data_IF_333416488114
#
_entry.id   IF_333416488114
#
_cell.length_a   1.000
_cell.length_b   1.000
_cell.length_c   1.000
_cell.angle_alpha   90.00
_cell.angle_beta   90.00
_cell.angle_gamma   90.00
#
_symmetry.space_group_name_H-M   'P 1'
#
loop_
_entity.id
_entity.type
_entity.pdbx_description
1 polymer ?
#
# COMPACT_ATOMS: atom_id res chain seq x y z
N UNK A 1 13.63 -23.17 -25.07
CA UNK A 1 14.99 -22.70 -25.22
C UNK A 1 14.83 -21.98 -26.12
N UNK A 2 14.34 -21.00 -26.16
CA UNK A 2 14.90 -19.90 -27.63
C UNK A 2 14.97 -18.37 -26.56
N UNK A 3 16.39 -17.52 -26.65
CA UNK A 3 17.16 -16.59 -26.29
C UNK A 3 15.81 -14.99 -26.37
N UNK A 4 16.55 -15.13 -24.73
CA UNK A 4 16.57 -13.10 -24.56
C UNK A 4 17.47 -12.52 -25.68
N UNK A 5 16.97 -10.84 -25.84
CA UNK A 5 17.85 -10.34 -27.31
C UNK A 5 17.26 -9.52 -28.09
N UNK A 6 16.22 -8.68 -28.42
CA UNK A 6 16.96 -7.58 -29.07
C UNK A 6 15.60 -6.74 -28.69
N UNK A 7 15.58 -5.29 -28.59
CA UNK A 7 15.22 -4.04 -28.50
C UNK A 7 16.52 -3.21 -28.53
N UNK A 8 16.99 -2.75 -29.70
CA UNK A 8 18.06 -1.71 -30.09
C UNK A 8 17.77 -1.20 -31.12
N UNK A 9 17.49 0.03 -31.16
CA UNK A 9 17.82 0.89 -32.96
C UNK A 9 16.35 1.28 -33.76
N UNK A 10 15.84 2.30 -33.71
CA UNK A 10 15.68 2.80 -34.16
C UNK A 10 15.62 4.41 -34.08
N UNK A 11 16.83 5.01 -34.49
CA UNK A 11 16.93 7.06 -34.82
C UNK A 11 16.46 7.59 -35.85
N UNK A 12 15.27 8.19 -36.48
CA UNK A 12 15.63 9.11 -36.99
C UNK A 12 15.24 10.37 -36.76
N UNK A 13 16.35 11.35 -36.27
CA UNK A 13 16.44 12.70 -36.88
C UNK A 13 15.29 14.02 -37.19
N UNK A 14 14.49 14.44 -35.95
CA UNK A 14 14.26 16.16 -35.80
C UNK A 14 15.54 16.78 -34.45
N UNK A 15 16.09 17.62 -35.06
CA UNK A 15 17.15 18.37 -34.08
C UNK A 15 15.98 19.16 -33.42
N UNK A 16 15.96 18.45 -32.08
CA UNK A 16 15.88 19.11 -30.84
C UNK A 16 16.75 19.56 -29.76
N UNK A 17 17.25 20.62 -28.54
CA UNK A 17 18.23 20.72 -28.13
C UNK A 17 18.33 19.43 -27.20
N UNK A 18 19.91 19.11 -27.31
CA UNK A 18 20.10 17.72 -26.52
C UNK A 18 20.16 18.61 -24.96
N UNK A 19 19.55 18.85 -24.32
CA UNK A 19 18.92 19.09 -22.87
C UNK A 19 20.11 17.62 -22.29
N UNK A 20 20.85 17.85 -21.49
CA UNK A 20 21.26 16.36 -20.58
C UNK A 20 20.17 15.86 -20.12
N UNK A 21 20.48 14.21 -20.58
CA UNK A 21 19.47 13.32 -20.10
C UNK A 21 19.07 13.91 -18.66
N UNK A 22 17.59 14.35 -18.23
CA UNK A 22 16.95 14.87 -17.37
C UNK A 22 16.81 13.76 -16.34
N UNK A 23 16.97 14.74 -15.20
CA UNK A 23 17.54 13.96 -14.19
C UNK A 23 16.34 12.73 -13.96
N UNK A 24 15.79 11.34 -13.83
CA UNK A 24 14.88 10.64 -13.83
C UNK A 24 15.02 9.84 -12.78
N UNK A 25 14.14 9.82 -12.48
CA UNK A 25 14.26 8.82 -11.06
C UNK A 25 13.38 7.38 -11.17
N UNK A 26 13.01 7.11 -12.36
CA UNK A 26 12.62 6.00 -12.95
C UNK A 26 14.07 4.77 -12.98
N UNK A 27 15.08 5.43 -13.53
CA UNK A 27 16.52 4.99 -13.89
C UNK A 27 16.96 4.27 -12.18
N UNK A 28 16.85 5.07 -11.34
CA UNK A 28 17.51 4.91 -10.04
C UNK A 28 16.23 4.09 -9.25
N UNK A 29 15.11 4.08 -9.42
CA UNK A 29 14.18 2.94 -8.74
C UNK A 29 14.77 1.62 -9.49
N UNK A 30 14.49 1.48 -10.93
CA UNK A 30 14.98 0.09 -11.34
C UNK A 30 16.70 -0.35 -11.34
N UNK A 31 17.67 0.69 -11.14
CA UNK A 31 18.91 0.22 -10.56
C UNK A 31 18.10 -0.68 -8.68
N UNK A 32 17.65 0.72 -7.93
CA UNK A 32 17.22 -0.19 -6.60
C UNK A 32 16.72 -1.76 -6.49
N UNK A 33 15.81 -1.77 -7.82
CA UNK A 33 15.63 -3.24 -7.94
C UNK A 33 16.21 -4.34 -7.92
N UNK A 34 17.88 -3.99 -8.84
CA UNK A 34 18.85 -5.27 -9.33
C UNK A 34 19.74 -5.49 -8.21
N UNK A 35 19.37 -4.91 -7.27
CA UNK A 35 20.16 -5.12 -5.95
C UNK A 35 19.49 -5.76 -4.90
N UNK A 36 18.10 -6.05 -5.19
CA UNK A 36 17.56 -6.45 -4.06
C UNK A 36 17.33 -8.17 -3.96
N UNK A 37 17.50 -8.68 -2.36
CA UNK A 37 17.15 -9.96 -2.50
C UNK A 37 15.79 -10.38 -1.93
N UNK A 38 15.55 -10.92 -3.44
CA UNK A 38 13.70 -11.21 -3.69
C UNK A 38 13.06 -11.94 -2.53
N UNK A 39 14.38 -13.03 -1.72
CA UNK A 39 13.72 -14.20 -1.05
C UNK A 39 13.88 -13.61 0.42
N UNK A 40 14.01 -12.57 1.06
CA UNK A 40 13.98 -11.21 1.98
C UNK A 40 12.62 -9.72 1.45
N UNK A 41 12.24 -10.02 0.35
CA UNK A 41 10.86 -9.29 0.37
C UNK A 41 9.76 -10.12 0.49
N UNK A 42 9.20 -9.61 1.61
CA UNK A 42 7.98 -10.33 2.03
C UNK A 42 6.13 -10.74 0.75
N UNK A 43 6.62 -9.43 0.30
CA UNK A 43 4.67 -9.21 -0.38
C UNK A 43 4.53 -9.24 -1.56
N UNK A 44 5.79 -9.34 -2.12
CA UNK A 44 6.25 -9.30 -3.79
C UNK A 44 7.33 -10.14 -4.33
N UNK A 45 7.27 -10.21 -5.50
CA UNK A 45 8.46 -11.24 -6.14
C UNK A 45 7.99 -12.86 -5.88
N UNK A 46 6.78 -12.89 -5.57
CA UNK A 46 6.46 -14.86 -5.26
C UNK A 46 6.69 -15.63 -6.40
N UNK A 47 6.63 -14.99 -7.84
CA UNK A 47 6.62 -16.11 -8.39
C UNK A 47 7.90 -16.28 -8.88
N UNK A 48 9.40 -15.37 -8.44
CA UNK A 48 10.10 -15.57 -9.01
C UNK A 48 10.83 -15.95 -7.50
N UNK A 49 10.40 -16.16 -6.47
CA UNK A 49 10.53 -17.16 -5.10
C UNK A 49 10.13 -18.41 -5.43
N UNK A 50 9.23 -18.50 -5.97
CA UNK A 50 8.72 -19.87 -6.58
C UNK A 50 9.22 -21.06 -7.32
N UNK A 51 10.01 -20.09 -8.93
CA UNK A 51 11.65 -20.56 -9.17
C UNK A 51 12.07 -20.98 -8.45
N UNK A 52 13.05 -19.93 -7.44
CA UNK A 52 14.33 -20.33 -6.59
C UNK A 52 13.51 -21.67 -5.82
N UNK A 53 12.96 -21.42 -5.10
CA UNK A 53 12.41 -22.50 -3.93
C UNK A 53 12.12 -23.79 -5.53
N UNK A 54 11.41 -24.19 -6.70
CA UNK A 54 11.63 -25.20 -6.71
C UNK A 54 12.85 -25.75 -7.56
N UNK A 55 13.63 -25.26 -8.09
CA UNK A 55 15.26 -25.30 -8.02
C UNK A 55 15.89 -26.16 -6.87
N UNK A 56 15.31 -25.60 -5.96
CA UNK A 56 16.08 -26.00 -4.37
C UNK A 56 15.58 -27.30 -4.30
N UNK A 57 14.45 -27.60 -4.37
CA UNK A 57 13.44 -28.95 -4.29
C UNK A 57 13.42 -30.07 -5.16
N UNK A 58 14.09 -29.61 -6.41
CA UNK A 58 14.56 -30.78 -7.18
C UNK A 58 16.15 -31.24 -6.76
N UNK A 59 16.62 -30.07 -6.83
CA UNK A 59 18.08 -30.64 -5.77
C UNK A 59 18.49 -30.87 -4.58
N UNK A 60 16.87 -31.04 -3.54
CA UNK A 60 17.04 -31.70 -2.21
C UNK A 60 16.78 -33.50 -2.74
N UNK A 61 17.44 -33.70 -1.37
CA UNK A 61 17.80 -35.21 -1.68
C UNK A 61 17.65 -36.04 0.35
N UNK A 62 17.61 -34.72 0.75
CA UNK A 62 17.01 -35.44 1.82
C UNK A 62 15.58 -35.62 2.71
N UNK A 63 15.16 -35.90 3.05
CA UNK A 63 13.48 -36.37 2.74
C UNK A 63 12.90 -35.29 3.69
N UNK A 64 13.79 -35.19 4.45
CA UNK A 64 12.90 -34.25 5.82
C UNK A 64 13.12 -32.39 5.43
N UNK A 65 14.02 -32.23 4.38
CA UNK A 65 14.20 -30.95 3.74
C UNK A 65 13.59 -30.88 2.90
N UNK A 66 13.52 -31.58 2.03
CA UNK A 66 12.24 -31.62 0.78
C UNK A 66 11.07 -31.57 1.03
N UNK A 67 10.63 -31.68 2.30
CA UNK A 67 8.98 -31.69 2.73
C UNK A 67 8.56 -30.33 3.40
N UNK A 68 9.91 -29.28 3.84
CA UNK A 68 9.94 -28.41 4.45
C UNK A 68 9.74 -27.13 3.04
N UNK A 69 10.59 -27.92 1.97
CA UNK A 69 10.69 -26.91 0.62
C UNK A 69 9.42 -27.48 -0.08
N UNK A 70 8.88 -28.24 0.00
CA UNK A 70 7.72 -28.85 -0.70
C UNK A 70 6.31 -27.23 0.04
N UNK A 71 6.20 -27.62 1.31
CA UNK A 71 5.33 -26.40 2.15
C UNK A 71 5.55 -25.01 1.97
N UNK A 72 6.97 -24.38 1.64
CA UNK A 72 7.36 -23.47 1.29
C UNK A 72 7.11 -22.78 0.07
N UNK A 73 7.32 -23.90 -1.19
CA UNK A 73 6.70 -24.28 -2.86
C UNK A 73 5.31 -23.69 -2.80
N UNK A 74 4.38 -24.27 -1.86
CA UNK A 74 3.13 -24.36 -1.82
C UNK A 74 2.64 -23.01 -1.45
N UNK A 75 3.43 -22.91 -0.90
CA UNK A 75 2.88 -21.03 -0.26
C UNK A 75 2.70 -20.17 -1.05
N UNK A 76 4.62 -20.26 -1.95
CA UNK A 76 4.64 -19.41 -2.80
C UNK A 76 3.64 -19.68 -4.03
N UNK A 77 3.44 -20.75 -4.41
CA UNK A 77 2.07 -20.99 -5.51
C UNK A 77 1.21 -20.54 -5.16
N UNK A 78 0.76 -20.63 -3.76
CA UNK A 78 -1.05 -19.96 -3.81
C UNK A 78 -1.00 -18.25 -3.49
N UNK A 79 0.51 -17.79 -3.08
CA UNK A 79 0.42 -17.26 -3.22
C UNK A 79 0.52 -16.13 -4.50
N UNK A 80 1.10 -16.93 -5.62
CA UNK A 80 0.98 -16.41 -7.37
C UNK A 80 -0.82 -16.82 -8.20
N UNK A 81 -1.54 -17.19 -6.65
CA UNK A 81 -2.93 -17.63 -7.69
C UNK A 81 -3.14 -19.02 -8.27
N UNK A 82 -1.85 -19.61 -7.80
CA UNK A 82 -1.49 -21.01 -8.42
C UNK A 82 -2.20 -22.37 -7.65
N UNK A 83 -3.41 -22.07 -7.14
CA UNK A 83 -4.17 -22.69 -5.88
C UNK A 83 -4.26 -24.17 -6.63
N UNK A 84 -4.30 -24.28 -7.78
CA UNK A 84 -4.33 -26.17 -8.06
C UNK A 84 -2.98 -26.91 -7.98
N UNK A 85 -1.88 -26.29 -8.14
CA UNK A 85 -0.58 -26.76 -7.85
C UNK A 85 -0.38 -26.64 -6.24
N UNK A 86 -1.00 -25.45 -5.93
CA UNK A 86 -0.41 -25.58 -4.09
C UNK A 86 -1.35 -26.40 -3.32
N UNK A 87 -2.51 -26.85 -3.67
CA UNK A 87 -2.83 -27.90 -2.79
C UNK A 87 -2.80 -29.32 -3.62
N UNK A 88 -2.04 -29.69 -4.81
CA UNK A 88 -1.30 -30.66 -5.55
C UNK A 88 -0.31 -30.97 -4.33
N UNK A 89 0.56 -29.59 -3.92
CA UNK A 89 2.14 -30.28 -3.25
C UNK A 89 1.28 -29.94 -1.48
N UNK A 90 0.45 -29.69 -1.20
CA UNK A 90 -0.23 -29.62 0.14
C UNK A 90 -0.71 -31.64 0.96
N UNK A 91 -1.00 -31.97 -0.55
CA UNK A 91 -1.24 -33.12 -0.83
C UNK A 91 0.05 -34.18 -0.82
N UNK A 92 0.79 -33.65 -0.82
CA UNK A 92 2.12 -34.98 -1.06
C UNK A 92 2.59 -34.56 0.34
N UNK A 93 2.15 -33.40 0.87
CA UNK A 93 3.01 -33.18 2.71
C UNK A 93 2.01 -34.46 3.33
N UNK A 94 0.30 -34.45 3.27
CA UNK A 94 -0.24 -35.63 3.84
C UNK A 94 0.20 -37.23 3.44
N UNK A 95 0.40 -37.57 2.39
CA UNK A 95 1.27 -38.85 1.56
C UNK A 95 2.10 -39.36 2.24
N UNK A 96 3.47 -38.30 2.53
CA UNK A 96 4.51 -38.12 3.00
C UNK A 96 4.55 -38.69 4.45
N UNK A 97 3.72 -38.20 5.63
CA UNK A 97 3.32 -38.76 6.84
C UNK A 97 2.75 -39.81 6.77
N UNK A 98 1.71 -40.07 6.22
CA UNK A 98 1.12 -41.64 5.81
C UNK A 98 2.19 -42.26 5.57
N UNK A 99 3.05 -42.53 4.79
CA UNK A 99 3.75 -43.28 4.30
C UNK A 99 5.51 -43.79 5.27
N UNK A 100 5.75 -42.41 5.58
CA UNK A 100 6.17 -42.69 6.85
C UNK A 100 6.00 -43.37 8.31
N UNK A 101 4.86 -43.39 7.95
CA UNK A 101 4.57 -43.81 9.64
C UNK A 101 4.85 -42.65 10.54
N UNK A 102 5.16 -41.32 10.11
CA UNK A 102 5.50 -40.43 11.19
C UNK A 102 4.52 -39.62 11.71
N UNK A 103 4.69 -39.30 13.15
CA UNK A 103 3.58 -38.21 13.69
C UNK A 103 3.78 -37.27 13.51
N UNK A 104 2.70 -36.13 13.35
CA UNK A 104 2.54 -34.98 13.22
C UNK A 104 2.16 -34.06 14.41
N UNK A 105 3.31 -32.98 14.68
CA UNK A 105 3.32 -32.44 16.16
C UNK A 105 1.55 -31.73 15.83
N UNK A 106 0.70 -31.47 16.91
CA UNK A 106 0.01 -30.95 16.80
C UNK A 106 -0.57 -29.49 16.31
N UNK A 107 1.05 -28.44 16.10
CA UNK A 107 1.09 -27.35 15.52
C UNK A 107 1.04 -27.43 14.21
N UNK A 108 2.16 -28.23 13.47
CA UNK A 108 2.68 -28.48 12.51
C UNK A 108 0.98 -28.99 11.86
N UNK A 109 0.43 -29.96 12.21
CA UNK A 109 -0.91 -30.48 11.91
C UNK A 109 -2.31 -29.28 12.01
N UNK A 110 -2.11 -28.71 12.79
CA UNK A 110 -3.06 -27.62 12.71
C UNK A 110 -2.86 -26.48 11.64
N UNK A 111 -1.53 -26.26 11.23
CA UNK A 111 -0.71 -25.60 10.66
C UNK A 111 -0.96 -25.71 8.82
N UNK A 112 -1.11 -27.27 8.84
CA UNK A 112 -1.38 -27.83 6.93
C UNK A 112 -3.09 -27.67 7.19
N UNK A 113 -3.56 -28.04 8.43
CA UNK A 113 -5.09 -28.05 8.53
C UNK A 113 -5.53 -26.38 7.55
N UNK A 114 -4.69 -25.28 8.20
CA UNK A 114 -5.01 -23.93 8.00
C UNK A 114 -4.72 -23.85 6.24
N UNK A 115 -3.66 -23.76 5.80
CA UNK A 115 -2.99 -23.78 4.34
C UNK A 115 -3.84 -24.60 3.33
N UNK A 116 -4.50 -25.85 3.34
CA UNK A 116 -5.21 -26.27 2.69
C UNK A 116 -6.65 -26.02 2.69
N UNK A 117 -7.33 -25.59 4.21
CA UNK A 117 -8.61 -24.83 3.64
C UNK A 117 -8.28 -23.14 2.98
N UNK A 118 -7.45 -22.52 3.53
CA UNK A 118 -7.28 -21.51 2.92
C UNK A 118 -6.78 -21.36 1.18
N UNK A 119 -6.12 -22.19 0.64
CA UNK A 119 -6.04 -22.44 -0.75
C UNK A 119 -6.93 -23.23 -1.82
N UNK A 120 -8.46 -23.86 -0.89
CA UNK A 120 -9.23 -24.23 -1.09
C UNK A 120 -10.45 -22.64 -0.99
N UNK A 121 -10.20 -22.33 0.35
CA UNK A 121 -10.77 -20.53 -0.22
C UNK A 121 -10.15 -19.59 -1.40
N UNK A 122 -8.81 -19.53 -1.70
CA UNK A 122 -8.27 -18.87 -2.53
C UNK A 122 -9.01 -19.34 -3.63
N UNK A 123 -9.11 -20.95 -4.17
CA UNK A 123 -9.49 -21.28 -4.98
C UNK A 123 -10.65 -20.72 -5.59
N UNK A 124 -11.72 -20.57 -4.24
CA UNK A 124 -13.37 -20.18 -4.34
C UNK A 124 -13.12 -18.80 -5.17
N UNK A 125 -12.44 -17.66 -4.14
CA UNK A 125 -11.85 -16.54 -4.46
C UNK A 125 -11.58 -16.11 -5.90
N UNK A 126 -10.94 -17.03 -6.65
CA UNK A 126 -10.44 -16.47 -7.35
C UNK A 126 -11.48 -16.52 -8.61
N UNK A 127 -11.89 -18.37 -8.18
CA UNK A 127 -13.19 -18.01 -9.49
C UNK A 127 -14.05 -17.69 -9.46
N UNK A 128 -14.71 -17.34 -8.23
CA UNK A 128 -15.80 -16.53 -7.99
C UNK A 128 -15.76 -14.77 -8.26
N UNK A 129 -14.94 -14.19 -7.27
CA UNK A 129 -14.78 -13.00 -7.03
C UNK A 129 -13.86 -12.36 -7.97
N UNK A 130 -12.69 -12.94 -8.89
CA UNK A 130 -11.97 -12.03 -9.37
C UNK A 130 -11.97 -12.76 -10.95
N UNK A 131 -12.64 -13.97 -11.19
CA UNK A 131 -12.58 -14.09 -12.96
C UNK A 131 -14.58 -13.62 -12.86
N UNK A 132 -15.18 -13.77 -11.82
CA UNK A 132 -17.06 -13.01 -11.81
C UNK A 132 -16.90 -12.11 -10.79
N UNK A 133 -15.82 -10.94 -10.76
CA UNK A 133 -15.87 -9.79 -10.12
C UNK A 133 -16.94 -8.95 -10.25
N UNK A 134 -17.94 -8.54 -8.84
CA UNK A 134 -19.17 -7.72 -8.95
C UNK A 134 -18.82 -6.70 -8.11
N UNK A 135 -19.46 -5.81 -7.39
CA UNK A 135 -19.52 -5.02 -6.58
C UNK A 135 -19.65 -5.64 -5.35
N UNK A 136 -20.44 -6.34 -5.13
CA UNK A 136 -20.66 -6.85 -3.61
C UNK A 136 -19.44 -7.97 -3.38
N UNK A 137 -18.78 -8.58 -4.35
CA UNK A 137 -17.21 -9.47 -3.78
C UNK A 137 -16.65 -9.27 -3.41
N UNK A 138 -16.28 -9.99 -2.36
CA UNK A 138 -14.98 -10.24 -0.84
C UNK A 138 -15.86 -9.18 -0.03
N UNK A 139 -16.85 -8.49 -0.15
CA UNK A 139 -17.08 -7.95 1.32
C UNK A 139 -18.28 -8.90 2.39
N UNK A 140 -17.85 -8.41 3.92
CA UNK A 140 -18.13 -9.32 4.89
C UNK A 140 -19.35 -8.25 5.51
N UNK A 141 -19.82 -8.90 5.80
CA UNK A 141 -20.57 -10.19 5.78
C UNK A 141 -21.28 -10.13 3.87
N UNK A 142 -21.13 -11.59 3.69
CA UNK A 142 -21.10 -11.46 2.24
C UNK A 142 -22.64 -11.46 2.02
N UNK A 143 -22.47 -10.79 0.58
CA UNK A 143 -24.07 -10.45 0.28
C UNK A 143 -24.32 -11.13 -1.04
N UNK A 144 -26.08 -11.34 -1.15
CA UNK A 144 -26.88 -12.17 -2.06
C UNK A 144 -25.57 -12.48 -3.31
N UNK A 145 -25.51 -10.77 -4.28
CA UNK A 145 -24.39 -11.02 -5.42
C UNK A 145 -23.20 -11.43 -5.02
N UNK A 146 -22.79 -11.85 -3.79
CA UNK A 146 -21.01 -12.06 -3.44
C UNK A 146 -21.56 -13.57 -3.30
N UNK A 147 -22.71 -13.97 -3.06
CA UNK A 147 -22.83 -15.62 -3.28
C UNK A 147 -21.80 -16.26 -4.41
N UNK A 148 -20.60 -17.57 -3.76
CA UNK A 148 -20.25 -18.57 -5.28
C UNK A 148 -21.14 -19.30 -5.61
N UNK A 149 -20.61 -19.15 -7.32
CA UNK A 149 -21.36 -19.67 -7.93
C UNK A 149 -20.70 -21.11 -7.92
N UNK A 150 -19.21 -21.12 -8.12
CA UNK A 150 -19.18 -22.54 -8.22
C UNK A 150 -18.54 -22.46 -6.74
N UNK A 151 -18.56 -23.85 -6.09
CA UNK A 151 -18.63 -23.74 -4.89
C UNK A 151 -17.71 -24.51 -4.08
N UNK A 152 -17.08 -25.88 -5.13
CA UNK A 152 -16.03 -26.49 -4.58
C UNK A 152 -15.09 -26.01 -4.19
N UNK A 153 -14.39 -24.77 -4.12
CA UNK A 153 -13.48 -24.38 -3.06
C UNK A 153 -14.23 -23.97 -1.85
N UNK A 154 -14.85 -23.01 -1.55
CA UNK A 154 -15.67 -23.27 -0.21
C UNK A 154 -16.49 -24.20 0.55
N UNK A 155 -16.98 -25.44 -0.21
CA UNK A 155 -17.32 -26.56 0.42
C UNK A 155 -16.14 -27.27 0.57
N UNK A 156 -14.69 -27.62 -0.14
CA UNK A 156 -13.91 -27.99 0.12
C UNK A 156 -12.81 -27.93 1.59
N UNK A 157 -13.32 -25.89 1.37
CA UNK A 157 -12.53 -25.51 2.71
C UNK A 157 -13.20 -25.81 4.32
N UNK A 158 -14.90 -25.97 3.90
CA UNK A 158 -15.40 -26.24 5.46
C UNK A 158 -15.23 -27.53 5.80
N UNK A 159 -14.90 -28.67 4.46
CA UNK A 159 -14.50 -30.29 5.09
C UNK A 159 -13.25 -30.37 6.08
N UNK A 160 -12.36 -29.52 5.43
CA UNK A 160 -10.74 -29.29 6.10
C UNK A 160 -11.04 -28.95 7.40
N UNK A 161 -11.79 -27.12 7.51
CA UNK A 161 -12.24 -26.82 9.03
C UNK A 161 -12.63 -27.23 9.81
N UNK A 162 -13.76 -27.66 9.24
CA UNK A 162 -14.35 -29.04 10.42
C UNK A 162 -13.30 -30.11 10.87
N UNK A 163 -12.79 -30.83 10.19
CA UNK A 163 -12.16 -31.82 10.79
C UNK A 163 -10.76 -31.53 11.23
N UNK A 164 -10.60 -29.70 11.37
CA UNK A 164 -9.73 -29.08 12.50
C UNK A 164 -10.08 -28.70 13.32
N UNK A 165 -11.61 -28.43 13.56
CA UNK A 165 -12.03 -27.78 14.64
C UNK A 165 -12.26 -29.33 15.79
N UNK A 166 -12.50 -30.34 14.91
CA UNK A 166 -12.95 -31.55 15.56
C UNK A 166 -11.44 -32.15 16.59
N UNK A 167 -10.18 -31.44 15.94
CA UNK A 167 -9.28 -31.71 17.11
C UNK A 167 -8.82 -30.52 17.78
N UNK A 168 -8.93 -29.31 17.30
CA UNK A 168 -8.54 -27.74 17.58
C UNK A 168 -9.67 -26.92 17.83
N UNK A 169 -10.79 -27.18 18.87
CA UNK A 169 -11.52 -26.80 18.60
C UNK A 169 -11.80 -25.19 19.27
N UNK A 170 -10.86 -24.70 19.88
CA UNK A 170 -10.86 -22.98 20.26
C UNK A 170 -9.65 -22.49 19.19
N UNK A 171 -9.54 -22.71 17.99
CA UNK A 171 -8.74 -22.24 17.18
C UNK A 171 -10.00 -21.04 16.27
N UNK A 172 -9.77 -19.67 17.10
CA UNK A 172 -10.63 -18.91 16.52
C UNK A 172 -10.55 -18.65 14.90
N UNK A 173 -9.27 -18.85 14.46
CA UNK A 173 -8.79 -18.34 12.77
C UNK A 173 -9.21 -19.56 12.07
N UNK A 174 -9.78 -20.52 12.26
CA UNK A 174 -10.57 -21.65 11.74
C UNK A 174 -11.80 -21.64 11.79
N UNK A 175 -12.36 -20.94 13.33
CA UNK A 175 -13.91 -20.87 13.58
C UNK A 175 -14.19 -19.63 12.57
N UNK A 176 -13.46 -18.59 12.26
CA UNK A 176 -13.86 -17.42 11.26
C UNK A 176 -14.01 -17.71 9.90
N UNK A 177 -12.78 -18.75 9.49
CA UNK A 177 -12.66 -18.87 8.20
C UNK A 177 -13.96 -20.09 7.69
N UNK A 178 -14.13 -20.60 8.68
CA UNK A 178 -15.22 -21.72 8.54
C UNK A 178 -16.56 -20.91 8.60
N UNK A 179 -17.18 -19.86 9.15
CA UNK A 179 -18.40 -18.72 9.12
C UNK A 179 -17.78 -18.14 8.01
N UNK A 180 -16.85 -17.77 7.39
CA UNK A 180 -16.97 -16.71 6.04
C UNK A 180 -17.11 -17.89 4.92
N UNK A 181 -16.57 -19.21 5.27
CA UNK A 181 -16.92 -20.25 3.99
C UNK A 181 -18.42 -20.58 4.07
N UNK A 182 -18.74 -21.03 4.81
CA UNK A 182 -20.70 -20.95 4.97
C UNK A 182 -21.24 -19.55 4.08
N UNK A 183 -20.76 -18.18 4.60
CA UNK A 183 -21.45 -16.93 4.04
C UNK A 183 -20.71 -16.91 2.54
N UNK A 184 -19.51 -17.39 1.85
CA UNK A 184 -19.98 -17.53 0.58
C UNK A 184 -20.56 -18.59 -0.44
N UNK A 185 -21.45 -19.34 0.77
CA UNK A 185 -22.76 -20.14 -0.02
C UNK A 185 -24.03 -19.82 0.06
N UNK A 186 -23.84 -18.68 0.89
CA UNK A 186 -25.48 -18.57 0.91
C UNK A 186 -26.00 -19.02 2.47
N UNK A 187 -25.20 -20.05 3.36
CA UNK A 187 -25.80 -20.83 4.37
C UNK A 187 -25.45 -20.31 5.21
N UNK A 188 -24.78 -19.20 5.66
CA UNK A 188 -24.44 -18.61 7.32
C UNK A 188 -25.84 -17.93 7.39
N UNK A 189 -26.28 -18.07 8.77
CA UNK A 189 -25.67 -18.77 9.58
C UNK A 189 -26.51 -19.70 9.82
N UNK A 190 -27.89 -20.68 8.88
CA UNK A 190 -28.04 -21.47 9.16
C UNK A 190 -27.63 -22.90 9.36
N UNK A 191 -26.18 -22.80 8.47
CA UNK A 191 -25.70 -24.62 8.37
C UNK A 191 -24.07 -24.32 9.40
N UNK A 192 -23.89 -23.26 9.72
CA UNK A 192 -22.84 -23.37 10.83
C UNK A 192 -22.96 -23.93 11.90
N UNK A 193 -22.14 -24.64 12.44
CA UNK A 193 -22.21 -25.98 13.47
C UNK A 193 -22.45 -24.93 14.65
N UNK A 194 -23.62 -24.65 15.49
CA UNK A 194 -23.71 -23.83 16.99
C UNK A 194 -22.91 -23.69 17.87
N UNK A 195 -21.85 -24.34 17.94
CA UNK A 195 -20.93 -23.98 18.82
C UNK A 195 -19.52 -23.25 18.19
N UNK A 196 -19.71 -23.04 16.60
CA UNK A 196 -18.46 -22.67 16.50
C UNK A 196 -19.56 -21.55 15.59
N UNK A 197 -20.88 -20.96 15.66
CA UNK A 197 -21.13 -20.03 15.10
C UNK A 197 -20.82 -18.44 15.57
N UNK A 198 -20.56 -17.41 14.56
CA UNK A 198 -20.68 -16.31 14.84
C UNK A 198 -22.28 -15.54 14.84
N UNK A 199 -22.13 -14.96 16.15
CA UNK A 199 -23.67 -14.05 15.98
C UNK A 199 -23.61 -13.17 14.69
N UNK A 200 -24.97 -13.43 14.06
CA UNK A 200 -25.18 -12.08 12.73
C UNK A 200 -25.57 -11.03 13.72
N UNK A 201 -26.05 -10.59 14.59
CA UNK A 201 -25.97 -9.41 15.25
C UNK A 201 -24.46 -8.69 15.30
N UNK A 202 -23.13 -9.43 15.41
CA UNK A 202 -22.46 -8.65 15.66
C UNK A 202 -21.70 -7.95 13.90
N UNK A 203 -22.98 -8.09 12.67
CA UNK A 203 -23.06 -7.49 11.59
C UNK A 203 -23.54 -6.51 11.45
N UNK A 204 -24.72 -6.23 12.13
CA UNK A 204 -25.41 -5.50 12.16
C UNK A 204 -25.31 -3.75 12.95
N UNK A 205 -25.07 -3.12 12.28
CA UNK A 205 -24.73 -1.37 12.72
C UNK A 205 -26.03 -1.20 13.95
N UNK A 206 -25.54 -0.15 15.04
CA UNK A 206 -26.56 0.04 16.06
C UNK A 206 -27.15 1.14 15.79
N UNK A 207 -26.54 1.87 14.42
CA UNK A 207 -27.35 2.93 13.74
C UNK A 207 -27.82 2.77 12.50
N UNK A 208 -29.30 3.36 12.17
CA UNK A 208 -29.27 2.94 10.66
C UNK A 208 -28.84 3.74 10.45
N UNK A 209 -27.90 3.39 9.27
CA UNK A 209 -27.24 4.28 8.05
C UNK A 209 -26.84 3.31 6.40
N UNK A 210 -27.44 4.04 5.63
CA UNK A 210 -27.39 3.26 4.44
C UNK A 210 -26.00 3.10 3.83
N UNK A 211 -25.58 1.50 3.22
CA UNK A 211 -24.83 1.14 3.12
C UNK A 211 -24.09 2.22 1.93
N UNK A 212 -22.64 1.96 1.72
CA UNK A 212 -22.15 2.80 0.60
C UNK A 212 -22.01 1.40 -0.56
N UNK A 213 -22.63 2.01 -1.80
CA UNK A 213 -22.48 1.37 -2.70
C UNK A 213 -21.02 1.31 -3.37
N UNK A 214 -20.19 0.31 -3.26
CA UNK A 214 -18.91 0.32 -4.73
C UNK A 214 -19.14 0.60 -6.15
N UNK A 215 -19.26 1.88 -6.15
CA UNK A 215 -19.31 2.29 -7.99
C UNK A 215 -17.56 1.88 -8.93
N UNK A 216 -16.74 1.83 -8.48
CA UNK A 216 -15.39 2.08 -9.36
C UNK A 216 -15.66 1.29 -10.36
N UNK A 217 -16.03 -0.07 -10.40
CA UNK A 217 -15.93 -0.39 -11.51
C UNK A 217 -16.81 0.24 -12.74
N UNK A 218 -17.79 0.38 -12.05
CA UNK A 218 -19.02 1.59 -12.49
C UNK A 218 -18.60 2.27 -13.90
N UNK A 219 -17.61 3.10 -12.84
CA UNK A 219 -16.63 4.10 -13.72
C UNK A 219 -15.94 3.88 -14.22
N UNK A 220 -15.20 2.67 -14.27
CA UNK A 220 -13.87 1.71 -15.39
C UNK A 220 -12.55 2.48 -14.35
N UNK A 221 -12.85 2.95 -13.09
CA UNK A 221 -11.31 3.13 -12.06
C UNK A 221 -10.82 2.15 -11.12
N UNK A 222 -12.10 0.84 -11.08
CA UNK A 222 -11.43 -0.10 -10.27
C UNK A 222 -9.87 -0.67 -10.99
N UNK A 223 -9.04 -0.09 -11.09
CA UNK A 223 -7.33 -1.06 -11.51
C UNK A 223 -7.46 -2.47 -10.14
N UNK A 224 -6.77 -3.28 -11.33
CA UNK A 224 -6.36 -4.21 -9.83
C UNK A 224 -5.33 -4.80 -9.92
N UNK A 225 -4.96 -3.99 -8.89
CA UNK A 225 -3.02 -3.48 -8.55
C UNK A 225 -2.76 -4.37 -6.94
N UNK A 226 -1.75 -4.28 -6.35
CA UNK A 226 -1.70 -4.30 -5.25
C UNK A 226 -1.43 -2.94 -4.40
N UNK A 227 -1.58 -3.04 -3.15
CA UNK A 227 -1.82 -1.97 -2.27
C UNK A 227 -0.89 -0.90 -2.69
N UNK A 228 -1.51 0.40 -2.40
CA UNK A 228 -0.99 1.56 -2.87
C UNK A 228 -1.46 2.96 -2.51
N UNK A 229 -1.72 4.06 -2.83
CA UNK A 229 -2.02 5.52 -2.56
C UNK A 229 -3.25 5.81 -3.45
N UNK A 230 -4.30 6.96 -2.92
CA UNK A 230 -4.94 7.54 -3.80
C UNK A 230 -5.06 8.55 -3.28
N UNK A 231 -5.16 9.63 -4.23
CA UNK A 231 -5.23 11.49 -4.47
C UNK A 231 -6.30 11.33 -4.97
N UNK A 232 -7.47 12.61 -4.68
CA UNK A 232 -8.27 13.17 -5.44
C UNK A 232 -8.63 14.58 -5.27
N UNK A 233 -7.92 15.10 -6.28
CA UNK A 233 -7.99 16.57 -6.86
C UNK A 233 -8.14 16.62 -7.67
N UNK A 234 -8.27 18.16 -8.08
CA UNK A 234 -8.30 18.86 -9.90
C UNK A 234 -7.18 18.93 -10.20
N UNK A 235 -6.15 18.43 -10.85
CA UNK A 235 -5.03 18.43 -11.48
C UNK A 235 -4.48 18.88 -12.32
N UNK A 236 -5.78 19.57 -13.16
CA UNK A 236 -6.08 20.11 -14.43
C UNK A 236 -6.57 21.40 -14.25
N UNK A 237 -6.72 21.64 -13.61
CA UNK A 237 -7.52 22.85 -12.81
C UNK A 237 -8.89 23.44 -13.63
N UNK A 238 -9.61 22.25 -14.35
CA UNK A 238 -10.57 22.41 -14.96
C UNK A 238 -12.55 22.32 -13.88
N UNK A 239 -11.90 22.06 -12.59
CA UNK A 239 -12.84 22.66 -11.42
C UNK A 239 -13.30 21.00 -10.99
N UNK A 240 -13.17 19.99 -11.73
CA UNK A 240 -13.67 18.44 -11.21
C UNK A 240 -12.55 18.13 -10.70
N UNK A 241 -12.75 16.57 -9.74
CA UNK A 241 -11.95 16.19 -8.68
C UNK A 241 -11.42 15.16 -9.72
N UNK A 242 -9.86 14.99 -10.10
CA UNK A 242 -9.67 13.67 -10.94
C UNK A 242 -9.27 12.77 -9.98
N UNK A 243 -8.71 11.57 -10.53
CA UNK A 243 -8.09 10.08 -9.92
C UNK A 243 -6.30 9.89 -9.62
N UNK A 244 -5.47 10.23 -8.74
CA UNK A 244 -4.44 9.59 -9.31
C UNK A 244 -4.56 8.37 -8.25
N UNK A 245 -3.99 7.12 -8.43
CA UNK A 245 -3.74 6.04 -7.76
C UNK A 245 -2.22 5.37 -7.69
N UNK A 246 -1.90 4.59 -7.22
CA UNK A 246 -0.53 3.99 -7.27
C UNK A 246 -0.42 2.44 -6.64
N UNK A 247 0.67 2.14 -6.95
CA UNK A 247 0.96 0.41 -6.45
C UNK A 247 2.23 0.23 -6.11
N UNK A 248 2.20 -0.53 -4.86
CA UNK A 248 3.76 -1.01 -4.22
C UNK A 248 4.52 -1.87 -5.72
N UNK A 249 3.58 -2.64 -6.15
CA UNK A 249 4.26 -3.36 -7.01
C UNK A 249 5.29 -3.00 -8.08
N UNK A 250 6.12 -3.98 -8.54
CA UNK A 250 7.66 -3.20 -9.39
C UNK A 250 7.23 -2.73 -11.10
N UNK A 251 6.33 -3.46 -11.61
CA UNK A 251 6.10 -3.56 -12.60
C UNK A 251 3.81 -2.55 -12.46
N UNK A 252 3.88 -1.98 -11.58
CA UNK A 252 2.61 -1.59 -11.80
C UNK A 252 2.74 -0.03 -11.75
N UNK A 253 2.33 0.82 -12.23
CA UNK A 253 2.61 1.92 -12.40
C UNK A 253 1.58 3.07 -12.40
N UNK A 254 2.12 4.38 -11.78
CA UNK A 254 0.94 5.42 -11.16
C UNK A 254 0.47 5.47 -12.46
N UNK A 255 -1.14 5.92 -11.62
CA UNK A 255 -2.48 6.01 -12.74
C UNK A 255 -2.58 7.45 -12.37
N UNK A 256 -3.36 8.60 -13.45
CA UNK A 256 -3.94 9.32 -13.90
C UNK A 256 -5.08 9.31 -14.40
N UNK A 257 -6.75 9.24 -13.54
CA UNK A 257 -7.94 9.17 -14.23
C UNK A 257 -8.25 10.99 -14.64
N UNK A 258 -8.21 11.63 -15.11
CA UNK A 258 -8.82 12.58 -15.29
C UNK A 258 -10.61 12.77 -15.09
N UNK A 259 -11.40 13.22 -14.81
CA UNK A 259 -12.89 13.17 -14.90
C UNK A 259 -13.59 14.46 -15.78
N UNK A 260 -14.31 13.74 -16.63
CA UNK A 260 -14.77 14.51 -17.76
C UNK A 260 -15.90 15.24 -17.82
N UNK A 261 -16.02 15.17 -16.49
CA UNK A 261 -17.37 16.24 -16.06
C UNK A 261 -18.77 15.54 -16.12
N UNK A 262 -18.97 14.28 -16.39
CA UNK A 262 -19.65 13.74 -17.02
C UNK A 262 -20.12 12.31 -15.99
N UNK A 263 -19.46 12.16 -15.12
CA UNK A 263 -19.34 11.29 -14.19
C UNK A 263 -18.64 9.88 -15.04
N UNK A 264 -18.19 10.17 -15.92
CA UNK A 264 -16.81 9.38 -16.63
C UNK A 264 -15.80 9.54 -16.39
N UNK A 265 -14.65 8.59 -16.38
CA UNK A 265 -13.08 9.20 -16.24
C UNK A 265 -12.37 8.72 -17.46
N UNK A 266 -11.39 9.57 -18.07
CA UNK A 266 -10.46 8.88 -18.66
C UNK A 266 -9.27 8.98 -18.05
N UNK A 267 -8.31 7.68 -18.36
CA UNK A 267 -7.14 7.63 -18.28
C UNK A 267 -5.93 8.39 -19.12
N UNK A 268 -5.38 8.90 -18.51
CA UNK A 268 -4.31 9.80 -19.16
C UNK A 268 -3.26 9.80 -18.66
N UNK A 269 -2.69 8.68 -18.14
CA UNK A 269 -1.05 8.53 -17.44
C UNK A 269 -0.36 9.06 -18.60
N UNK A 270 -0.16 8.08 -19.26
CA UNK A 270 0.84 8.36 -20.49
C UNK A 270 0.60 10.35 -20.90
N UNK A 271 -0.82 10.69 -21.32
CA UNK A 271 -0.15 11.83 -21.88
C UNK A 271 0.14 13.08 -20.95
N UNK A 272 -0.19 12.82 -19.50
CA UNK A 272 0.79 13.74 -18.58
C UNK A 272 2.16 13.34 -18.13
N UNK A 273 2.59 11.95 -18.56
CA UNK A 273 4.07 12.02 -18.51
C UNK A 273 4.09 11.28 -17.73
N UNK A 274 3.14 10.37 -16.88
CA UNK A 274 3.48 9.53 -15.49
C UNK A 274 3.86 8.37 -15.74
N UNK A 275 3.52 7.66 -16.77
CA UNK A 275 4.13 6.64 -17.43
C UNK A 275 5.46 6.02 -16.80
N UNK A 276 5.49 4.83 -16.30
CA UNK A 276 6.60 4.18 -15.60
C UNK A 276 7.47 4.58 -14.62
N UNK A 277 6.04 5.45 -13.51
CA UNK A 277 6.77 5.14 -12.35
C UNK A 277 5.68 4.35 -11.45
N UNK A 278 6.97 3.37 -11.20
CA UNK A 278 6.16 2.11 -10.56
C UNK A 278 6.57 2.10 -9.01
N UNK A 279 6.06 1.15 -8.71
CA UNK A 279 6.13 0.47 -6.78
C UNK A 279 6.48 1.65 -5.99
N UNK A 280 5.03 2.27 -6.05
CA UNK A 280 4.67 3.46 -4.66
C UNK A 280 3.95 3.16 -4.12
N UNK A 281 4.15 3.30 -3.07
CA UNK A 281 2.86 2.37 -1.69
C UNK A 281 2.67 3.58 -1.24
N UNK A 282 2.40 4.49 -1.33
CA UNK A 282 2.14 5.91 -1.18
C UNK A 282 2.49 7.23 -1.86
N UNK A 283 1.76 8.41 -1.58
CA UNK A 283 2.12 9.51 -2.04
C UNK A 283 0.96 10.41 -1.28
N UNK A 284 1.44 11.98 -1.75
CA UNK A 284 0.99 12.85 -1.62
C UNK A 284 0.87 14.14 -2.13
N UNK A 285 -0.28 14.75 -2.88
CA UNK A 285 -0.03 16.07 -3.19
C UNK A 285 -0.13 17.21 -2.08
N UNK A 286 1.03 17.74 -3.22
CA UNK A 286 1.10 19.59 -2.55
C UNK A 286 1.22 20.48 -3.78
N UNK A 287 1.19 21.35 -3.73
CA UNK A 287 2.13 23.24 -4.63
C UNK A 287 3.22 23.36 -3.86
N UNK A 288 4.17 22.59 -3.82
CA UNK A 288 5.79 22.94 -2.93
C UNK A 288 6.46 24.12 -3.30
N UNK A 289 5.78 24.72 -4.86
CA UNK A 289 6.34 25.49 -5.45
C UNK A 289 5.54 27.04 -5.87
N UNK A 290 4.42 26.86 -5.13
CA UNK A 290 3.63 27.95 -5.17
C UNK A 290 2.99 28.57 -6.39
N UNK A 291 2.71 27.60 -7.22
CA UNK A 291 2.64 27.73 -8.92
C UNK A 291 1.20 27.54 -9.21
N UNK A 292 0.47 27.23 -8.36
CA UNK A 292 -1.20 26.89 -8.31
C UNK A 292 -1.36 25.70 -9.10
N UNK A 293 -0.36 24.61 -9.16
CA UNK A 293 -0.53 23.56 -10.07
C UNK A 293 0.20 22.27 -9.01
N UNK A 294 -1.02 21.34 -8.64
CA UNK A 294 -0.52 19.86 -7.64
C UNK A 294 0.55 19.47 -8.64
N UNK A 295 1.25 19.15 -7.68
CA UNK A 295 2.50 18.63 -7.48
C UNK A 295 2.28 17.27 -7.40
N UNK A 296 3.40 16.48 -7.25
CA UNK A 296 2.98 14.71 -6.42
C UNK A 296 4.23 14.14 -6.38
N UNK A 297 4.18 14.38 -4.51
CA UNK A 297 5.09 13.49 -4.10
C UNK A 297 5.57 11.61 -3.70
N UNK A 298 5.85 11.33 -4.46
CA UNK A 298 6.20 9.79 -4.31
C UNK A 298 7.17 8.84 -3.84
N UNK A 299 6.00 8.07 -2.60
CA UNK A 299 7.23 7.31 -1.90
C UNK A 299 7.38 5.64 -1.79
N UNK A 300 8.44 5.46 -1.45
CA UNK A 300 8.64 3.72 -2.12
C UNK A 300 9.29 3.11 -0.40
N UNK A 301 9.45 1.44 -1.29
CA UNK A 301 10.15 0.58 -0.39
C UNK A 301 9.73 0.60 1.09
N UNK A 302 8.31 1.04 1.63
CA UNK A 302 7.81 0.82 3.08
C UNK A 302 7.51 -1.03 2.36
N UNK A 303 7.30 -1.38 3.97
CA UNK A 303 7.44 -3.15 3.44
C UNK A 303 8.30 -3.53 3.17
N UNK A 304 9.03 -3.72 2.58
CA UNK A 304 10.47 -4.18 2.00
C UNK A 304 11.56 -4.71 3.07
N UNK A 305 11.03 -4.00 4.53
CA UNK A 305 12.26 -4.27 5.55
C UNK A 305 13.74 -3.87 5.09
N UNK A 306 14.60 -4.70 5.32
CA UNK A 306 16.12 -4.16 4.90
C UNK A 306 16.08 -3.90 3.32
N UNK A 307 15.16 -4.73 2.28
CA UNK A 307 15.11 -4.31 1.20
C UNK A 307 14.36 -2.91 0.86
N UNK A 308 13.51 -2.00 2.07
CA UNK A 308 13.11 -0.84 1.80
C UNK A 308 13.76 0.51 1.45
N UNK A 309 15.26 0.31 0.92
CA UNK A 309 16.17 1.42 0.64
C UNK A 309 16.11 1.94 -0.76
N UNK A 310 14.53 2.84 -1.28
CA UNK A 310 14.31 3.61 -2.39
C UNK A 310 14.41 4.61 -2.69
N UNK A 311 14.42 5.25 -3.93
CA UNK A 311 14.51 6.91 -3.58
C UNK A 311 12.70 6.93 -3.91
N UNK A 312 12.36 8.13 -3.47
CA UNK A 312 11.12 8.85 -3.26
C UNK A 312 11.24 9.71 -4.57
N UNK A 313 10.34 10.18 -5.15
CA UNK A 313 9.99 11.21 -6.67
C UNK A 313 9.02 12.43 -6.35
N UNK A 314 9.46 13.56 -6.93
CA UNK A 314 8.76 14.81 -6.53
C UNK A 314 8.20 15.06 -8.06
N UNK A 315 7.46 15.28 -8.18
CA UNK A 315 6.78 15.41 -9.83
C UNK A 315 6.60 16.67 -9.56
N UNK A 316 6.71 17.16 -10.65
CA UNK A 316 6.54 19.13 -10.96
C UNK A 316 5.28 19.09 -12.01
N UNK A 317 4.31 19.57 -11.52
CA UNK A 317 3.28 19.80 -12.51
C UNK A 317 3.49 21.11 -13.24
N UNK A 318 3.51 20.94 -14.30
CA UNK A 318 4.24 22.34 -15.58
C UNK A 318 2.84 23.19 -15.74
N UNK A 319 1.34 22.53 -15.47
CA UNK A 319 0.38 23.66 -15.55
C UNK A 319 0.10 23.43 -17.24
N UNK A 320 0.38 22.44 -17.89
CA UNK A 320 0.95 22.02 -19.14
C UNK A 320 0.48 20.92 -19.72
N UNK A 321 -0.12 20.33 -19.08
CA UNK A 321 -0.78 18.75 -18.76
C UNK A 321 -0.09 17.94 -18.79
N UNK A 322 1.31 18.26 -18.19
CA UNK A 322 2.34 16.92 -17.72
C UNK A 322 3.14 17.15 -16.52
N UNK A 323 3.49 16.32 -15.81
CA UNK A 323 4.53 16.34 -14.56
C UNK A 323 6.13 15.84 -15.54
N UNK A 324 6.81 16.85 -14.41
CA UNK A 324 8.54 16.48 -14.82
C UNK A 324 8.86 16.33 -13.66
N UNK A 325 10.01 15.11 -13.43
CA UNK A 325 10.82 14.68 -12.45
C UNK A 325 11.97 15.57 -12.08
N UNK A 326 11.48 16.29 -10.77
CA UNK A 326 12.63 17.58 -10.17
C UNK A 326 13.51 16.93 -9.33
N UNK A 327 13.35 15.88 -8.89
CA UNK A 327 13.30 14.87 -7.23
C UNK A 327 15.28 15.20 -6.95
N UNK A 328 16.02 15.63 -8.40
CA UNK A 328 17.68 15.66 -7.94
C UNK A 328 17.85 16.91 -8.07
N UNK A 329 17.08 17.47 -8.74
CA UNK A 329 17.32 19.21 -8.93
C UNK A 329 17.02 19.64 -7.36
N UNK A 330 15.85 18.87 -7.02
CA UNK A 330 15.47 19.62 -5.66
C UNK A 330 16.21 19.21 -4.41
N UNK A 331 16.93 18.12 -4.66
CA UNK A 331 18.28 17.82 -3.40
C UNK A 331 17.10 16.53 -3.05
N UNK A 332 16.02 16.06 -2.88
CA UNK A 332 15.75 15.05 -2.48
C UNK A 332 16.05 12.97 -2.42
N UNK A 333 17.39 13.03 -2.86
CA UNK A 333 18.33 12.36 -3.05
C UNK A 333 18.27 11.01 -2.28
N UNK A 334 17.89 10.89 -1.03
CA UNK A 334 18.22 10.20 0.38
C UNK A 334 17.29 8.70 -0.30
N UNK A 335 17.44 7.58 -0.20
CA UNK A 335 16.95 6.34 -0.18
C UNK A 335 16.39 5.96 1.19
N UNK A 336 15.71 5.49 1.04
CA UNK A 336 14.79 5.46 2.91
C UNK A 336 13.64 4.57 1.90
N UNK A 337 13.24 3.66 3.15
CA UNK A 337 12.03 3.13 3.13
C UNK A 337 11.00 4.07 3.43
N UNK A 338 9.46 4.44 2.41
CA UNK A 338 8.79 5.16 3.29
C UNK A 338 7.35 5.49 2.54
N UNK A 339 6.93 5.85 3.44
CA UNK A 339 4.70 5.20 2.80
C UNK A 339 4.42 6.58 3.26
N UNK A 340 5.08 7.40 4.15
CA UNK A 340 4.45 8.75 5.36
C UNK A 340 5.56 9.86 4.69
N UNK A 341 4.60 11.20 4.65
CA UNK A 341 4.97 12.64 4.86
C UNK A 341 3.98 13.49 5.13
N UNK A 342 4.09 14.88 5.49
CA UNK A 342 3.30 15.80 6.06
C UNK A 342 4.04 16.93 5.54
N UNK A 343 3.17 17.50 4.29
CA UNK A 343 3.69 19.10 4.15
C UNK A 343 3.31 19.61 4.96
N UNK A 344 4.21 20.94 4.93
CA UNK A 344 2.89 22.10 5.71
C UNK A 344 4.23 23.35 6.11
N UNK A 345 4.06 24.39 6.38
CA UNK A 345 4.97 25.79 6.58
C UNK A 345 5.33 25.83 7.78
N UNK A 346 6.38 24.75 8.23
CA UNK A 346 7.00 24.54 9.87
C UNK A 346 7.66 25.38 10.44
N UNK A 347 8.46 26.50 9.35
CA UNK A 347 9.28 27.75 9.35
C UNK A 347 8.27 29.11 9.48
N UNK A 348 7.24 29.26 9.18
CA UNK A 348 5.93 29.97 9.06
C UNK A 348 6.95 31.30 8.11
N UNK A 349 6.99 31.09 6.68
CA UNK A 349 7.92 31.67 5.70
C UNK A 349 7.01 31.76 4.30
N UNK A 350 5.71 31.00 4.39
CA UNK A 350 4.98 31.28 3.20
C UNK A 350 5.66 29.62 2.16
N UNK A 351 6.02 29.51 2.51
CA UNK A 351 6.33 27.93 1.67
C UNK A 351 6.46 26.47 2.58
N UNK A 352 5.78 25.74 1.28
CA UNK A 352 5.50 24.43 2.15
C UNK A 352 6.59 23.64 2.16
N UNK A 353 6.68 23.01 3.63
CA UNK A 353 8.20 22.39 3.76
C UNK A 353 8.03 20.87 3.91
N UNK A 354 8.93 19.77 3.89
CA UNK A 354 8.66 18.50 3.72
C UNK A 354 8.77 17.97 4.85
N UNK A 355 8.10 16.94 5.83
CA UNK A 355 8.59 15.68 6.49
C UNK A 355 8.02 14.90 6.11
N UNK A 356 9.60 14.03 5.89
CA UNK A 356 9.09 12.43 5.65
C UNK A 356 9.48 11.31 6.43
N UNK A 357 8.47 10.55 7.26
CA UNK A 357 9.33 9.67 7.70
C UNK A 357 9.22 8.06 8.07
N UNK A 358 10.48 7.80 8.12
CA UNK A 358 10.94 6.35 7.07
C UNK A 358 10.58 4.80 7.71
N UNK A 359 10.58 3.96 7.58
CA UNK A 359 10.82 2.77 8.20
C UNK A 359 12.11 2.08 8.90
N UNK A 360 12.35 2.71 9.47
CA UNK A 360 13.64 2.21 10.77
C UNK A 360 13.43 0.83 11.12
N UNK A 361 14.33 0.64 11.04
CA UNK A 361 14.37 -1.35 11.76
C UNK A 361 15.29 -0.73 13.05
N UNK A 362 15.46 -2.22 13.88
CA UNK A 362 16.23 -2.12 14.80
C UNK A 362 17.94 -2.11 14.38
N UNK A 363 18.11 -2.75 13.52
CA UNK A 363 19.38 -2.44 12.51
C UNK A 363 20.01 -1.76 11.81
N UNK A 364 18.69 -0.88 11.26
CA UNK A 364 19.11 -0.16 10.07
C UNK A 364 17.79 1.15 10.61
N UNK A 365 18.80 2.26 10.78
CA UNK A 365 18.24 3.27 10.94
C UNK A 365 18.14 4.69 9.58
N UNK A 366 16.98 5.11 9.66
CA UNK A 366 16.54 5.69 8.43
C UNK A 366 15.79 6.92 8.88
N UNK A 367 15.54 7.13 9.96
CA UNK A 367 14.85 8.46 10.94
C UNK A 367 14.00 9.12 9.96
N UNK A 368 14.00 10.68 10.55
CA UNK A 368 12.75 11.31 9.90
C UNK A 368 13.91 12.31 9.21
N UNK A 369 12.99 12.41 8.01
CA UNK A 369 13.82 13.61 7.03
C UNK A 369 12.73 14.62 6.89
N UNK A 370 13.68 15.61 7.49
CA UNK A 370 12.69 17.34 7.52
C UNK A 370 13.81 17.88 6.39
N UNK A 371 12.86 18.29 5.47
CA UNK A 371 13.68 19.31 4.35
C UNK A 371 12.64 20.50 4.06
N UNK A 372 13.51 21.55 4.55
CA UNK A 372 13.21 23.17 4.23
C UNK A 372 13.27 23.76 3.46
N UNK A 373 12.02 23.88 2.61
CA UNK A 373 12.23 24.78 1.05
C UNK A 373 13.06 26.08 1.08
N UNK A 374 13.87 26.08 -0.24
CA UNK A 374 14.48 27.18 -0.42
C UNK A 374 14.29 28.27 -1.10
N UNK A 375 13.12 28.42 -1.31
CA UNK A 375 12.17 29.14 -2.43
C UNK A 375 12.44 29.46 -3.92
N UNK A 376 13.39 28.29 -3.85
CA UNK A 376 13.93 27.93 -5.60
C UNK A 376 13.97 26.87 -5.87
N UNK A 377 13.08 25.79 -5.64
CA UNK A 377 12.81 24.72 -6.12
C UNK A 377 13.62 23.66 -5.72
N UNK A 378 14.32 24.27 -4.75
CA UNK A 378 15.32 23.35 -3.88
C UNK A 378 14.73 22.91 -2.51
N UNK A 379 15.37 22.15 -1.39
CA UNK A 379 15.35 21.52 -0.16
C UNK A 379 16.85 21.67 0.55
N UNK A 380 16.41 22.14 1.51
CA UNK A 380 17.37 21.52 2.47
C UNK A 380 16.93 20.48 3.56
N UNK A 381 18.02 19.86 3.94
CA UNK A 381 17.82 18.58 5.14
C UNK A 381 18.19 19.26 6.57
N UNK A 382 17.28 19.21 7.26
CA UNK A 382 17.33 20.02 9.08
C UNK A 382 16.87 19.39 10.00
N UNK A 383 16.94 18.07 9.67
CA UNK A 383 16.02 17.16 10.84
C UNK A 383 16.58 17.05 12.18
N UNK A 384 18.18 17.39 12.17
CA UNK A 384 18.54 17.39 13.68
C UNK A 384 18.60 18.79 14.29
N UNK A 385 18.72 19.75 13.40
CA UNK A 385 18.35 21.46 14.14
C UNK A 385 16.50 21.68 13.96
N UNK A 386 15.92 20.69 13.40
CA UNK A 386 14.33 20.42 13.97
C UNK A 386 13.89 19.87 15.10
N UNK A 387 15.41 19.23 15.41
CA UNK A 387 15.23 18.17 17.12
C UNK A 387 14.39 17.16 16.31
N UNK A 388 14.04 16.72 15.37
CA UNK A 388 13.25 15.34 14.88
C UNK A 388 14.22 14.03 14.31
N UNK A 389 14.98 13.65 15.03
CA UNK A 389 16.04 12.82 15.01
C UNK A 389 15.53 11.01 15.42
N UNK A 390 15.03 10.94 15.59
CA UNK A 390 13.47 9.95 16.58
C UNK A 390 13.92 8.32 15.26
N UNK A 391 14.15 7.31 15.35
CA UNK A 391 14.51 6.64 14.29
C UNK A 391 13.69 5.37 14.65
N UNK A 392 12.17 5.25 14.15
CA UNK A 392 11.07 4.77 14.50
C UNK A 392 10.55 3.88 13.34
N UNK A 393 9.97 2.70 13.15
CA UNK A 393 9.08 2.07 11.91
C UNK A 393 7.84 3.04 12.05
N UNK A 394 8.09 4.18 11.12
CA UNK A 394 6.71 5.03 10.95
C UNK A 394 5.55 4.59 9.96
N UNK A 395 4.44 4.55 10.43
CA UNK A 395 3.15 4.04 9.29
C UNK A 395 2.32 5.80 9.44
N UNK A 396 2.30 6.39 10.23
CA UNK A 396 1.88 7.56 9.59
C UNK A 396 2.35 8.79 10.61
N UNK A 397 2.72 9.55 9.54
CA UNK A 397 2.99 11.39 9.67
C UNK A 397 2.09 11.99 8.82
N UNK A 398 1.67 12.98 9.76
CA UNK A 398 0.56 14.39 9.68
C UNK A 398 0.45 15.51 10.41
N UNK A 399 0.81 16.92 9.58
CA UNK A 399 0.85 17.81 9.76
C UNK A 399 -0.78 18.76 10.34
N UNK A 400 -0.73 18.99 11.42
CA UNK A 400 -2.29 19.83 11.82
C UNK A 400 -2.19 20.98 13.00
N UNK A 401 -3.01 21.80 13.56
CA UNK A 401 -2.72 22.65 14.52
C UNK A 401 -3.01 21.83 15.65
N UNK A 402 -2.69 21.42 16.54
CA UNK A 402 -3.36 20.56 17.29
C UNK A 402 -3.36 21.03 18.89
N UNK A 403 -2.86 21.80 18.82
CA UNK A 403 -3.18 23.12 20.18
C UNK A 403 -3.76 24.91 19.71
N UNK A 404 -4.34 24.93 18.33
CA UNK A 404 -5.09 25.93 17.84
C UNK A 404 -4.31 27.29 18.01
N UNK A 405 -3.32 26.86 18.05
CA UNK A 405 -1.90 28.07 17.94
C UNK A 405 -1.84 28.62 16.30
N UNK A 406 -2.25 28.37 15.55
CA UNK A 406 -1.77 28.00 14.21
C UNK A 406 -0.82 27.73 13.59
N UNK A 407 -0.28 27.16 14.05
CA UNK A 407 1.00 26.65 13.64
C UNK A 407 0.89 24.96 12.96
N UNK A 408 1.75 24.30 12.41
CA UNK A 408 1.58 22.67 11.97
C UNK A 408 2.11 22.49 13.04
N UNK A 409 1.76 21.67 13.82
CA UNK A 409 2.56 20.49 14.77
C UNK A 409 2.46 19.56 13.75
N UNK A 410 3.24 18.18 14.71
CA UNK A 410 3.76 17.03 13.85
C UNK A 410 3.12 16.00 14.78
N UNK A 411 2.24 14.97 14.68
CA UNK A 411 1.76 13.51 14.60
C UNK A 411 2.36 12.27 13.96
N UNK A 412 3.37 11.49 14.88
CA UNK A 412 3.59 10.64 14.50
C UNK A 412 3.09 9.01 14.88
N UNK A 413 2.87 8.31 13.97
CA UNK A 413 2.44 6.87 14.59
C UNK A 413 3.28 5.66 14.09
N UNK A 414 3.97 5.64 14.56
CA UNK A 414 5.09 3.96 14.28
C UNK A 414 4.39 2.75 15.39
N UNK A 415 4.83 1.55 14.05
CA UNK A 415 4.71 0.52 13.93
C UNK A 415 5.17 -0.01 15.30
N UNK A 416 4.86 -0.55 16.84
CA UNK A 416 4.99 -1.35 17.88
C UNK A 416 5.81 -0.37 18.90
N UNK A 417 5.61 1.14 18.78
CA UNK A 417 6.11 1.81 19.98
C UNK A 417 4.52 3.05 19.93
N UNK A 418 4.95 3.73 20.96
CA UNK A 418 3.63 4.94 21.45
C UNK A 418 3.92 5.97 20.31
N UNK A 419 3.11 6.50 20.20
CA UNK A 419 2.26 7.37 19.10
C UNK A 419 3.47 9.07 19.81
N UNK A 420 3.77 9.85 18.77
CA UNK A 420 4.83 10.81 19.14
C UNK A 420 3.97 12.22 18.86
N UNK A 421 3.31 13.33 19.63
CA UNK A 421 2.94 14.38 19.39
C UNK A 421 4.37 15.79 18.94
N UNK A 422 4.44 16.39 18.41
CA UNK A 422 5.77 17.58 18.41
C UNK A 422 5.14 18.60 18.12
N UNK A 423 4.76 19.70 18.93
CA UNK A 423 4.22 20.85 18.86
C UNK A 423 5.44 21.61 18.53
N UNK A 424 4.60 22.59 17.76
CA UNK A 424 5.87 23.70 17.01
C UNK A 424 5.86 24.99 17.73
N UNK A 425 6.89 25.21 18.13
CA UNK A 425 7.08 26.35 19.06
C UNK A 425 7.89 27.35 18.47
N UNK A 426 7.84 27.72 17.47
CA UNK A 426 8.52 28.94 16.51
C UNK A 426 8.46 30.37 17.33
N UNK A 427 9.26 31.14 17.66
CA UNK A 427 9.33 32.01 18.57
C UNK A 427 8.25 33.39 17.80
N UNK A 428 7.62 34.16 19.17
CA UNK A 428 7.21 35.37 18.87
C UNK A 428 7.92 36.17 17.72
N UNK A 429 9.31 36.06 17.59
CA UNK A 429 9.98 37.55 16.87
C UNK A 429 10.13 37.14 15.14
N UNK A 430 10.11 35.80 14.63
CA UNK A 430 9.54 35.44 13.63
C UNK A 430 7.86 35.85 12.99
N UNK A 431 7.44 36.00 14.09
CA UNK A 431 5.74 36.57 13.47
C UNK A 431 5.26 37.92 12.60
N UNK A 432 6.43 38.57 12.28
CA UNK A 432 6.19 39.26 11.72
C UNK A 432 7.07 39.79 9.98
N UNK A 433 6.71 38.72 9.38
CA UNK A 433 7.04 39.32 7.57
C UNK A 433 5.99 38.58 6.71
N UNK A 434 4.75 37.66 7.66
CA UNK A 434 3.42 37.38 6.94
C UNK A 434 1.82 38.41 7.09
N UNK A 435 1.99 39.27 7.68
CA UNK A 435 1.15 40.55 8.09
C UNK A 435 1.17 41.62 6.94
N UNK A 436 1.02 41.54 5.47
CA UNK A 436 0.49 42.95 4.79
C UNK A 436 -0.75 43.28 5.69
N UNK A 437 -0.35 44.71 5.95
CA UNK A 437 -0.93 45.59 6.49
C UNK A 437 -3.13 45.56 6.04
N UNK A 438 -3.68 44.61 6.96
CA UNK A 438 -4.92 44.77 6.88
C UNK A 438 -5.50 45.94 7.75
N UNK A 439 -6.32 46.77 7.35
CA UNK A 439 -6.36 48.33 7.85
C UNK A 439 -7.49 47.79 8.70
N UNK A 440 -6.56 48.49 10.62
CA UNK A 440 -7.88 48.59 11.35
C UNK A 440 -8.98 49.44 11.32
N UNK A 441 -10.28 48.75 11.22
CA UNK A 441 -11.58 49.55 11.44
C UNK A 441 -12.77 48.13 11.83
N UNK A 442 -11.92 47.70 12.72
CA UNK A 442 -13.38 46.92 13.41
C UNK A 442 -12.98 46.75 15.16
N UNK A 443 -13.79 47.16 15.63
CA UNK A 443 -14.00 47.56 17.09
C UNK A 443 -13.84 46.43 17.67
N UNK A 444 -13.38 46.18 19.43
CA UNK A 444 -12.91 45.32 20.50
C UNK A 444 -14.39 44.97 20.50
N UNK A 445 -15.29 43.58 20.18
CA UNK A 445 -15.89 42.91 20.86
C UNK A 445 -15.57 41.42 21.87
N UNK A 446 -15.27 41.79 22.97
CA UNK A 446 -15.98 40.93 24.35
C UNK A 446 -15.13 39.74 24.40
N UNK A 447 -14.44 39.48 24.82
CA UNK A 447 -13.61 38.42 25.40
C UNK A 447 -15.52 37.40 25.71
N UNK A 448 -15.47 35.98 25.54
CA UNK A 448 -15.78 35.00 26.07
C UNK A 448 -15.17 34.11 26.16
N UNK A 449 -14.94 33.70 27.80
CA UNK A 449 -14.86 32.31 28.39
C UNK A 449 -14.23 31.24 27.75
N UNK A 450 -13.56 30.60 28.32
CA UNK A 450 -13.07 29.63 28.87
C UNK A 450 -14.57 28.71 28.98
N UNK A 451 -14.53 27.31 27.90
CA UNK A 451 -15.29 26.50 28.29
C UNK A 451 -14.51 25.10 28.41
N UNK A 452 -13.88 24.02 29.22
CA UNK A 452 -13.41 23.17 29.69
C UNK A 452 -14.64 22.01 28.22
N UNK A 453 -13.94 20.94 27.40
CA UNK A 453 -14.60 19.86 27.65
C UNK A 453 -13.09 18.88 26.92
#
# INVERSE_FOLDING_TARGET
MVCVCTYYRLINTHKTETLAPEADTRLWVKEAFTKKDIMQMPTLFNHERAVIIQTRLQAETDPIKKMNLTGEYAMELLSCGKYSESISMLDTIYKFFADYNATMDPVTKRNLYSLVGIAYMRQGEIENCLQHHNHESCLIPIQPKGIHQLTTGSRKAIEIYEKCLAEFPHDLETIYLLNLAYMTLGEYPNRVPKKYLIDPSWFKSKIDFPRYPGIAAQLGVNRFSNAGGTVIDDFNNDGWLDIVVSSLAPTEELVLYLNNGDGTFSDRTEEFGLKGHVAILNFNQTDYNNDGWLDLFLMRGGWYNSQGDMPCTLLKNTGKGSFVDVTMKAGLTKYAASQTSAWADYNLDGWLDLIKANESLPDLERGVDVYINQKDGTFRHESTAYGLTTSLYYKGCVATDANNDRYPDIFFSPLGAPNLLFINQVPLEKRIHASRTWNDSLSPRQELSLLEF
#
